data_IF_748826668289
#
_entry.id   IF_748826668289
#
_cell.length_a   1.000
_cell.length_b   1.000
_cell.length_c   1.000
_cell.angle_alpha   90.00
_cell.angle_beta   90.00
_cell.angle_gamma   90.00
#
_symmetry.space_group_name_H-M   'P 1'
#
loop_
_entity.id
_entity.type
_entity.pdbx_description
1 polymer ?
#
# COMPACT_ATOMS: atom_id res chain seq x y z
N UNK A 1 25.17 -6.87 1.51
CA UNK A 1 25.69 -5.79 0.85
C UNK A 1 25.52 -4.22 1.25
N UNK A 2 26.90 -3.81 2.06
CA UNK A 2 26.05 -2.42 2.75
C UNK A 2 25.08 -1.32 1.97
N UNK A 3 24.42 -0.96 2.15
CA UNK A 3 23.21 -0.23 1.43
C UNK A 3 23.73 1.20 1.47
N UNK A 4 24.32 1.85 0.52
CA UNK A 4 24.80 3.10 0.15
C UNK A 4 23.44 4.00 0.41
N UNK A 5 23.73 5.26 0.91
CA UNK A 5 23.00 6.84 1.21
C UNK A 5 21.99 6.90 0.02
N UNK A 6 21.86 5.82 -0.85
CA UNK A 6 21.24 6.17 -2.18
C UNK A 6 19.55 5.28 -2.25
N UNK A 7 19.56 4.40 -1.74
CA UNK A 7 18.64 4.23 -1.46
C UNK A 7 17.07 4.62 -0.78
N UNK A 8 15.90 4.38 -1.52
CA UNK A 8 14.33 4.61 -1.18
C UNK A 8 13.99 3.08 -0.51
N UNK A 9 14.07 3.10 1.01
CA UNK A 9 13.24 2.23 1.75
C UNK A 9 12.05 1.96 1.36
N UNK A 10 11.58 0.80 1.36
CA UNK A 10 9.69 0.58 0.81
C UNK A 10 9.46 -0.32 1.78
N UNK A 11 8.62 0.17 2.71
CA UNK A 11 8.28 -0.52 3.83
C UNK A 11 6.65 -1.15 4.12
N UNK A 12 6.56 -2.70 4.02
CA UNK A 12 5.17 -3.05 4.03
C UNK A 12 5.16 -4.37 5.12
N UNK A 13 3.91 -4.21 5.28
CA UNK A 13 3.56 -5.76 6.52
C UNK A 13 3.77 -7.08 5.86
N UNK A 14 4.06 -6.89 4.55
CA UNK A 14 4.16 -8.28 3.76
C UNK A 14 4.28 -8.15 1.79
N UNK A 15 3.76 -8.53 1.05
CA UNK A 15 4.46 -8.39 -0.54
C UNK A 15 3.40 -7.36 -0.85
N UNK A 16 2.47 -6.95 0.05
CA UNK A 16 1.29 -6.19 -0.34
C UNK A 16 1.86 -4.57 -0.95
N UNK A 17 2.99 -4.12 -0.57
CA UNK A 17 3.77 -2.81 -0.60
C UNK A 17 4.19 -2.83 -2.24
N UNK A 18 4.40 -4.05 -3.11
CA UNK A 18 4.97 -4.34 -3.65
C UNK A 18 4.09 -3.77 -4.97
N UNK A 19 2.79 -3.47 -4.93
CA UNK A 19 1.78 -2.05 -5.69
C UNK A 19 2.33 -1.07 -5.59
N UNK A 20 2.54 -0.71 -4.85
CA UNK A 20 3.39 1.02 -4.30
C UNK A 20 4.75 1.07 -4.97
N UNK A 21 5.89 0.08 -5.07
CA UNK A 21 7.00 -0.26 -5.10
C UNK A 21 7.14 -0.20 -6.91
N UNK A 22 5.84 -0.56 -7.42
CA UNK A 22 5.45 -0.27 -8.83
C UNK A 22 5.14 0.25 -9.53
N UNK A 23 4.76 1.36 -8.68
CA UNK A 23 4.53 2.91 -9.01
C UNK A 23 5.33 3.82 -9.20
N UNK A 24 6.05 3.61 -7.72
CA UNK A 24 8.05 4.02 -7.70
C UNK A 24 8.90 4.15 -9.18
N UNK A 25 8.84 2.80 -9.35
CA UNK A 25 10.17 2.51 -10.19
C UNK A 25 9.47 2.73 -12.18
N UNK A 26 7.79 2.69 -12.03
CA UNK A 26 7.77 3.45 -13.11
C UNK A 26 7.61 5.06 -13.49
N UNK A 27 7.85 5.70 -12.52
CA UNK A 27 7.62 6.83 -12.19
C UNK A 27 9.05 7.16 -12.21
N UNK A 28 10.08 6.47 -11.57
CA UNK A 28 11.77 7.01 -11.31
C UNK A 28 12.59 5.78 -11.41
N UNK A 29 12.65 5.29 -12.72
CA UNK A 29 13.26 4.17 -12.57
C UNK A 29 14.87 4.10 -12.91
N UNK A 30 15.60 5.03 -12.45
CA UNK A 30 16.33 5.47 -11.99
C UNK A 30 17.27 5.53 -10.82
N UNK A 31 15.64 5.51 -10.09
CA UNK A 31 16.20 5.04 -8.63
C UNK A 31 16.53 3.62 -8.06
N UNK A 32 17.10 3.84 -6.68
CA UNK A 32 17.39 2.63 -5.81
C UNK A 32 16.68 2.25 -5.03
N UNK A 33 15.86 0.77 -5.00
CA UNK A 33 15.03 1.06 -4.23
C UNK A 33 15.68 -0.43 -3.37
N UNK A 34 15.23 -0.31 -1.86
CA UNK A 34 15.40 -1.61 -0.94
C UNK A 34 14.12 -1.56 -0.73
N UNK A 35 13.31 -2.88 -0.70
CA UNK A 35 11.56 -3.15 -0.56
C UNK A 35 12.01 -4.17 0.44
N UNK A 36 11.35 -3.89 1.70
CA UNK A 36 11.41 -4.89 2.96
C UNK A 36 9.59 -4.78 3.08
N UNK A 37 9.42 -6.17 3.38
CA UNK A 37 8.12 -7.04 3.22
C UNK A 37 8.19 -7.43 4.74
N UNK A 38 7.35 -7.46 5.71
CA UNK A 38 7.43 -8.19 7.41
C UNK A 38 6.47 -9.16 7.12
N UNK A 39 6.67 -10.19 6.26
CA UNK A 39 5.94 -11.15 6.40
C UNK A 39 5.45 -12.11 7.60
N UNK A 40 6.28 -12.24 8.32
CA UNK A 40 6.63 -13.30 9.53
C UNK A 40 5.90 -12.69 10.34
N UNK A 41 5.61 -10.94 10.42
CA UNK A 41 4.39 -10.10 10.69
C UNK A 41 3.20 -10.00 10.33
N UNK A 42 2.87 -10.33 9.67
CA UNK A 42 1.46 -10.07 8.19
C UNK A 42 0.54 -10.85 8.75
N UNK A 43 -0.95 -10.35 8.72
CA UNK A 43 -1.18 -9.22 8.32
C UNK A 43 -1.38 -8.49 9.57
N UNK A 44 -1.02 -7.27 9.29
CA UNK A 44 -0.47 -6.00 10.32
C UNK A 44 -2.22 -5.46 10.33
N UNK A 45 -3.13 -5.60 9.54
CA UNK A 45 -4.74 -5.34 9.87
C UNK A 45 -5.59 -5.90 10.72
N UNK A 46 -4.69 -7.19 11.44
CA UNK A 46 -5.23 -8.08 12.79
C UNK A 46 -5.04 -7.30 14.29
N UNK A 47 -4.11 -6.64 13.75
CA UNK A 47 -2.88 -6.59 15.40
C UNK A 47 -3.61 -4.97 16.20
N UNK A 48 -3.03 -4.80 17.23
CA UNK A 48 -2.99 -3.81 17.83
C UNK A 48 -1.93 -2.58 17.18
N UNK A 49 -2.60 -1.63 17.38
CA UNK A 49 -2.25 -0.25 17.15
C UNK A 49 -0.44 0.19 17.90
N UNK A 50 -0.14 -0.44 19.19
CA UNK A 50 0.71 -0.60 20.13
C UNK A 50 1.81 -1.52 18.88
N UNK A 51 1.65 -2.85 18.85
CA UNK A 51 2.20 -3.68 18.13
C UNK A 51 2.93 -3.22 16.88
N UNK A 52 1.83 -2.72 16.30
CA UNK A 52 2.11 -1.94 14.44
C UNK A 52 3.12 -0.73 14.43
N UNK A 53 2.90 0.00 15.52
CA UNK A 53 4.02 0.57 15.85
C UNK A 53 5.14 0.18 16.52
N UNK A 54 5.15 -0.51 17.65
CA UNK A 54 6.48 -1.54 17.77
C UNK A 54 7.27 -1.90 16.88
N UNK A 55 6.75 -2.57 15.67
CA UNK A 55 7.05 -3.44 14.66
C UNK A 55 7.73 -2.41 13.77
N UNK A 56 7.21 -1.81 13.16
CA UNK A 56 7.52 -0.95 12.17
C UNK A 56 8.54 0.24 12.49
N UNK A 57 8.45 0.54 13.53
CA UNK A 57 9.76 1.79 14.26
C UNK A 57 11.02 0.89 14.19
N UNK A 58 10.81 -0.52 15.00
CA UNK A 58 12.22 -1.39 15.01
C UNK A 58 12.44 -1.82 13.26
N UNK A 59 11.73 -1.74 12.23
CA UNK A 59 12.21 -1.95 11.35
C UNK A 59 12.73 -0.52 10.42
N UNK A 60 12.03 0.73 11.11
CA UNK A 60 12.81 1.74 10.14
C UNK A 60 14.11 1.81 11.33
N UNK A 61 14.37 1.74 12.10
CA UNK A 61 15.60 2.15 12.88
C UNK A 61 16.77 0.96 12.31
N UNK A 62 16.19 0.07 12.08
CA UNK A 62 17.14 -1.29 10.98
C UNK A 62 17.58 -0.27 9.91
N UNK A 63 16.89 -0.21 8.97
CA UNK A 63 16.76 0.79 7.45
C UNK A 63 17.18 1.82 7.67
N UNK A 64 17.56 3.05 8.97
CA UNK A 64 17.83 3.86 8.86
C UNK A 64 19.62 3.77 9.34
N UNK A 65 19.91 3.04 9.73
CA UNK A 65 21.29 2.59 10.70
C UNK A 65 21.83 1.84 9.41
N UNK A 66 21.42 2.04 7.97
CA UNK A 66 21.71 1.28 6.88
C UNK A 66 21.98 2.33 5.83
N UNK A 67 21.84 3.42 6.37
CA UNK A 67 21.73 4.84 5.31
C UNK A 67 20.96 5.04 4.02
N UNK A 68 19.95 4.38 4.06
CA UNK A 68 18.38 4.88 3.50
C UNK A 68 18.49 6.58 3.25
N UNK A 69 18.49 7.07 1.96
CA UNK A 69 17.82 8.64 1.62
C UNK A 69 16.05 8.84 1.90
N UNK A 70 15.25 8.26 2.14
CA UNK A 70 14.23 8.48 2.26
C UNK A 70 13.46 7.33 2.80
N UNK A 71 12.05 7.29 3.02
CA UNK A 71 11.49 6.01 3.80
C UNK A 71 10.06 6.13 2.79
N UNK A 72 9.42 5.49 2.18
CA UNK A 72 8.33 4.85 2.04
C UNK A 72 7.40 3.86 2.93
N UNK A 73 6.48 4.41 3.71
CA UNK A 73 6.00 3.46 4.20
C UNK A 73 4.75 3.41 3.44
N UNK A 74 4.81 1.83 2.81
CA UNK A 74 3.40 1.73 1.89
C UNK A 74 2.63 0.91 2.69
N UNK A 75 2.49 0.57 3.68
CA UNK A 75 1.45 -0.20 3.98
C UNK A 75 0.53 0.65 4.89
N UNK A 76 -0.59 0.66 4.38
CA UNK A 76 -1.68 1.78 4.73
C UNK A 76 -2.23 1.44 6.18
N UNK A 77 -2.39 0.36 6.89
CA UNK A 77 -2.17 -0.05 8.51
C UNK A 77 -1.10 0.48 8.98
N UNK A 78 0.06 0.08 8.75
CA UNK A 78 1.39 1.04 9.03
C UNK A 78 0.81 2.85 9.38
N UNK A 79 1.02 2.85 8.04
CA UNK A 79 0.91 4.46 7.81
C UNK A 79 -0.44 5.18 8.90
N UNK A 80 -1.80 4.69 9.65
CA UNK A 80 -2.33 4.73 9.65
C UNK A 80 -2.05 5.17 11.65
N UNK A 81 -1.52 4.10 12.32
CA UNK A 81 -0.92 4.57 13.24
C UNK A 81 0.12 4.87 13.90
N UNK A 82 1.86 4.62 12.66
CA UNK A 82 3.00 5.04 13.25
C UNK A 82 3.33 6.05 11.94
N UNK A 83 2.55 6.51 11.10
CA UNK A 83 3.51 8.00 10.44
C UNK A 83 3.71 9.12 10.95
N UNK A 84 2.99 9.60 12.01
CA UNK A 84 3.04 10.69 12.80
C UNK A 84 4.21 10.61 13.84
N UNK A 85 4.51 9.61 14.72
CA UNK A 85 5.32 9.35 15.82
C UNK A 85 6.72 9.09 14.89
N UNK A 86 6.67 8.45 13.71
CA UNK A 86 7.96 8.23 12.46
C UNK A 86 8.03 9.56 12.15
N UNK A 87 7.33 10.72 12.04
CA UNK A 87 8.11 12.05 11.36
C UNK A 87 8.38 12.92 12.83
N UNK A 88 7.72 12.63 13.71
CA UNK A 88 8.31 13.22 14.78
C UNK A 88 9.50 13.00 15.57
N UNK A 89 9.81 11.59 15.34
CA UNK A 89 10.83 11.18 15.77
C UNK A 89 12.19 11.14 14.83
N UNK A 90 11.97 11.45 13.73
CA UNK A 90 12.65 11.75 12.43
C UNK A 90 12.12 13.12 11.62
N UNK A 91 12.61 14.21 12.04
CA UNK A 91 11.89 15.63 11.43
C UNK A 91 12.86 16.11 9.87
N UNK A 92 13.99 15.80 10.28
CA UNK A 92 15.11 16.39 9.12
C UNK A 92 15.04 15.27 8.05
N UNK A 93 14.36 14.11 8.21
CA UNK A 93 14.22 12.76 6.93
C UNK A 93 13.31 12.92 5.96
N UNK A 94 13.38 12.38 5.27
CA UNK A 94 12.11 12.48 4.15
C UNK A 94 11.14 11.02 4.28
N UNK A 95 10.19 10.90 5.34
CA UNK A 95 9.28 9.91 5.03
C UNK A 95 7.66 10.20 4.23
N UNK A 96 7.44 9.40 3.80
CA UNK A 96 6.09 9.61 2.91
C UNK A 96 5.77 8.37 3.29
N UNK A 97 4.33 8.28 3.75
CA UNK A 97 3.17 7.44 3.72
C UNK A 97 2.16 7.49 3.12
N UNK A 98 1.17 6.06 2.75
CA UNK A 98 0.79 6.21 1.32
C UNK A 98 -0.78 6.17 2.21
N UNK A 99 -1.67 7.32 1.52
CA UNK A 99 -3.01 7.11 1.86
C UNK A 99 -3.91 6.79 0.93
N UNK A 100 -5.18 6.02 1.05
CA UNK A 100 -6.31 5.93 0.44
C UNK A 100 -6.79 6.75 -0.63
N UNK A 101 -6.43 6.21 -1.66
CA UNK A 101 -6.94 7.34 -2.77
C UNK A 101 -8.22 8.05 -3.12
N UNK A 102 -8.68 8.47 -1.93
CA UNK A 102 -10.18 8.36 -1.33
C UNK A 102 -10.42 10.12 -2.61
N UNK A 103 -9.75 11.28 -2.35
CA UNK A 103 -9.64 12.16 -2.96
C UNK A 103 -9.82 12.25 -4.76
N UNK A 104 -8.84 11.46 -5.02
CA UNK A 104 -9.73 11.55 -6.76
C UNK A 104 -11.07 10.68 -7.22
N UNK A 105 -11.31 9.83 -6.20
CA UNK A 105 -12.74 8.53 -6.31
C UNK A 105 -13.72 10.11 -6.25
N UNK A 106 -13.50 10.60 -5.08
CA UNK A 106 -14.55 11.04 -4.83
C UNK A 106 -14.94 12.56 -5.90
N UNK A 107 -13.75 13.22 -6.03
CA UNK A 107 -14.00 14.05 -7.27
C UNK A 107 -14.51 13.94 -8.49
N UNK A 108 -14.07 12.52 -9.38
CA UNK A 108 -14.69 12.09 -10.17
C UNK A 108 -15.99 11.46 -10.15
N UNK A 109 -16.50 11.18 -8.74
CA UNK A 109 -17.88 10.66 -8.72
C UNK A 109 -18.40 11.63 -7.38
N UNK A 110 -18.47 13.08 -7.94
CA UNK A 110 -19.20 13.49 -6.77
C UNK A 110 -20.56 13.83 -5.84
N UNK A 111 -21.19 12.73 -6.48
CA UNK A 111 -23.16 12.55 -6.47
C UNK A 111 -23.02 11.31 -6.29
N UNK A 112 -22.42 10.31 -6.71
CA UNK A 112 -22.32 8.95 -6.80
C UNK A 112 -21.94 7.97 -5.50
N UNK A 113 -21.85 6.40 -5.70
CA UNK A 113 -21.48 5.78 -4.35
C UNK A 113 -20.20 5.17 -4.61
N UNK A 114 -19.39 5.74 -3.59
CA UNK A 114 -17.63 5.38 -3.73
C UNK A 114 -17.65 4.74 -2.24
N UNK A 115 -17.02 3.49 -2.65
CA UNK A 115 -16.76 2.57 -1.64
C UNK A 115 -15.28 2.52 -1.16
N UNK A 116 -14.70 2.69 -0.31
CA UNK A 116 -13.28 2.38 0.35
C UNK A 116 -13.59 0.85 1.25
N UNK A 117 -12.86 -0.12 0.11
CA UNK A 117 -12.56 -1.30 0.63
C UNK A 117 -10.98 -1.46 1.36
N UNK A 118 -10.84 -1.45 2.77
CA UNK A 118 -9.26 -1.52 3.63
C UNK A 118 -9.55 -2.85 4.88
N UNK A 119 -8.53 -2.74 5.43
CA UNK A 119 -8.46 -3.74 7.02
C UNK A 119 -9.71 -3.21 7.93
N UNK A 120 -9.82 -4.03 9.05
CA UNK A 120 -10.68 -3.10 9.89
C UNK A 120 -9.87 -2.55 10.58
N UNK A 121 -9.06 -2.78 10.86
CA UNK A 121 -8.11 -1.46 11.41
C UNK A 121 -8.00 -0.02 11.05
N UNK A 122 -7.41 -0.50 9.15
CA UNK A 122 -7.63 1.00 8.45
C UNK A 122 -9.28 1.67 8.70
N UNK A 123 -10.03 0.92 8.17
CA UNK A 123 -11.84 1.31 8.67
C UNK A 123 -11.67 2.29 10.12
N UNK A 124 -11.48 1.73 11.18
CA UNK A 124 -11.62 2.19 12.32
C UNK A 124 -10.93 3.96 12.58
N UNK A 125 -9.54 3.80 12.27
CA UNK A 125 -8.68 4.49 12.51
C UNK A 125 -8.70 6.21 11.41
N UNK A 126 -8.42 7.09 12.81
CA UNK A 126 -8.39 8.12 12.79
C UNK A 126 -7.72 9.02 11.69
N UNK A 127 -6.96 8.59 10.93
CA UNK A 127 -6.10 9.00 9.75
C UNK A 127 -7.47 8.95 8.76
N UNK A 128 -8.17 7.99 8.28
CA UNK A 128 -9.27 7.74 7.43
C UNK A 128 -10.25 8.65 7.45
N UNK A 129 -10.96 8.66 9.35
CA UNK A 129 -11.89 9.58 9.63
C UNK A 129 -11.76 11.04 9.15
N UNK A 130 -10.10 11.19 9.02
CA UNK A 130 -9.85 12.79 8.98
C UNK A 130 -9.82 12.94 7.61
N UNK A 131 -9.77 11.86 6.91
CA UNK A 131 -9.61 12.13 5.37
C UNK A 131 -10.99 11.93 4.81
N UNK A 132 -11.79 11.49 5.34
CA UNK A 132 -13.20 11.45 4.93
C UNK A 132 -13.96 13.28 5.41
N UNK A 133 -13.32 13.46 6.27
CA UNK A 133 -13.96 14.66 6.95
C UNK A 133 -13.66 15.84 6.10
N UNK A 134 -12.14 15.49 5.36
CA UNK A 134 -11.33 16.49 4.58
C UNK A 134 -12.28 16.61 3.32
N UNK A 135 -12.73 15.53 2.79
CA UNK A 135 -12.86 15.64 1.43
C UNK A 135 -14.84 14.91 1.72
N UNK A 136 -16.00 15.55 2.03
CA UNK A 136 -17.15 15.20 1.86
C UNK A 136 -17.91 14.82 0.75
N UNK A 137 -18.49 13.87 1.68
CA UNK A 137 -19.53 13.18 0.11
C UNK A 137 -20.89 12.70 0.72
N UNK A 138 -21.76 12.80 -0.54
CA UNK A 138 -22.49 12.20 0.22
C UNK A 138 -23.14 10.40 0.92
N UNK A 139 -22.40 9.89 -0.08
CA UNK A 139 -22.57 8.40 -0.15
C UNK A 139 -21.11 7.99 -0.19
N UNK A 140 -20.41 7.29 0.88
CA UNK A 140 -19.41 6.66 1.44
C UNK A 140 -19.61 5.26 1.84
N UNK A 141 -19.12 4.23 1.20
CA UNK A 141 -19.26 2.72 1.91
C UNK A 141 -18.12 2.05 2.10
N UNK A 142 -18.10 1.99 3.40
CA UNK A 142 -17.04 1.38 4.07
C UNK A 142 -17.20 -0.47 3.85
N UNK A 143 -16.46 -0.99 2.98
CA UNK A 143 -16.08 -2.64 3.07
C UNK A 143 -15.22 -3.05 3.42
N UNK A 144 -15.09 -3.53 4.91
CA UNK A 144 -14.13 -4.30 5.52
C UNK A 144 -13.72 -5.83 4.63
N UNK A 145 -12.85 -5.93 3.83
CA UNK A 145 -12.32 -7.34 3.65
C UNK A 145 -11.32 -8.11 4.62
N UNK A 146 -11.20 -8.45 5.33
CA UNK A 146 -10.54 -9.48 6.51
C UNK A 146 -10.22 -10.79 6.20
N UNK A 147 -8.87 -11.26 5.44
CA UNK A 147 -8.91 -12.70 4.79
C UNK A 147 -8.20 -12.45 3.59
N UNK A 148 -8.85 -11.07 2.89
CA UNK A 148 -8.14 -11.17 1.42
C UNK A 148 -6.22 -11.16 1.72
N UNK A 149 -6.16 -10.08 2.40
CA UNK A 149 -4.48 -10.17 2.63
C UNK A 149 -3.84 -11.44 2.75
N UNK A 150 -4.28 -12.73 3.61
CA UNK A 150 -3.51 -13.92 3.62
C UNK A 150 -4.04 -14.23 2.16
N UNK A 151 -4.40 -14.17 1.60
CA UNK A 151 -4.63 -14.93 0.10
C UNK A 151 -3.76 -14.41 -0.97
N UNK A 152 -3.52 -13.51 -0.71
CA UNK A 152 -2.74 -12.80 -1.48
C UNK A 152 -1.04 -12.92 -1.14
N UNK A 153 -0.94 -12.75 -0.03
CA UNK A 153 0.42 -13.71 0.29
C UNK A 153 0.72 -15.16 0.20
N UNK A 154 -0.59 -15.58 0.18
CA UNK A 154 -0.27 -17.28 -0.17
C UNK A 154 -0.28 -17.28 -1.88
N UNK A 155 -0.31 -16.00 -2.94
CA UNK A 155 -0.19 -15.83 -4.00
C UNK A 155 -1.50 -16.74 -5.03
N UNK A 156 -2.52 -16.48 -4.16
CA UNK A 156 -3.86 -16.46 -4.67
C UNK A 156 -4.84 -15.34 -5.29
N UNK A 157 -4.28 -14.54 -5.64
CA UNK A 157 -4.71 -13.05 -5.86
C UNK A 157 -5.73 -13.48 -6.85
N UNK A 158 -5.55 -14.08 -7.96
CA UNK A 158 -6.54 -14.41 -9.31
C UNK A 158 -6.90 -16.10 -9.06
N UNK A 159 -6.78 -16.75 -8.01
CA UNK A 159 -7.08 -17.85 -8.18
C UNK A 159 -8.94 -17.98 -7.65
N UNK A 160 -9.88 -18.88 -7.59
CA UNK A 160 -11.21 -18.91 -7.74
C UNK A 160 -11.12 -19.39 -6.15
N UNK A 161 -10.41 -19.31 -5.11
CA UNK A 161 -10.43 -18.67 -3.71
C UNK A 161 -11.03 -17.49 -3.77
N UNK A 162 -9.91 -16.69 -4.30
CA UNK A 162 -10.05 -14.85 -4.44
C UNK A 162 -11.96 -14.96 -4.58
N UNK A 163 -12.46 -15.43 -5.88
CA UNK A 163 -13.33 -15.14 -6.61
C UNK A 163 -14.68 -16.02 -5.29
N UNK A 164 -14.59 -17.21 -4.28
CA UNK A 164 -15.43 -17.31 -3.83
C UNK A 164 -15.29 -16.42 -2.19
N UNK A 165 -14.08 -15.88 -1.78
CA UNK A 165 -13.31 -14.83 -0.86
C UNK A 165 -14.73 -13.36 -1.42
N UNK A 166 -14.19 -12.51 -2.32
CA UNK A 166 -14.81 -11.75 -2.71
C UNK A 166 -16.43 -11.53 -3.10
N UNK A 167 -17.15 -12.78 -3.46
CA UNK A 167 -17.98 -12.90 -3.59
C UNK A 167 -19.07 -12.25 -2.63
N UNK A 168 -19.59 -12.77 -1.42
CA UNK A 168 -19.77 -12.44 -0.47
C UNK A 168 -19.85 -11.00 0.14
N UNK A 169 -18.22 -10.81 -0.18
CA UNK A 169 -18.16 -8.94 0.62
C UNK A 169 -18.63 -8.11 -0.97
N UNK A 170 -18.59 -8.18 -1.95
CA UNK A 170 -18.74 -7.36 -3.21
C UNK A 170 -19.98 -7.73 -3.44
N UNK A 171 -20.50 -8.97 -3.92
CA UNK A 171 -21.71 -9.02 -4.02
C UNK A 171 -22.82 -8.04 -4.27
N UNK A 172 -23.04 -7.22 -2.83
CA UNK A 172 -23.85 -6.83 -2.30
C UNK A 172 -24.25 -5.59 -3.04
N UNK A 173 -22.74 -4.96 -3.45
CA UNK A 173 -22.36 -3.67 -4.53
C UNK A 173 -22.48 -3.80 -5.65
N UNK A 174 -23.17 -4.95 -6.40
CA UNK A 174 -22.93 -4.94 -7.60
C UNK A 174 -24.06 -4.15 -8.23
N UNK A 175 -23.62 -3.32 -9.31
CA UNK A 175 -24.63 -2.14 -9.61
C UNK A 175 -24.65 -1.05 -8.92
N UNK A 176 -23.69 -0.65 -7.71
CA UNK A 176 -24.25 0.19 -7.15
C UNK A 176 -23.22 0.73 -6.70
N UNK A 177 -22.04 0.50 -6.94
CA UNK A 177 -20.52 1.49 -7.16
C UNK A 177 -20.31 2.01 -8.32
N UNK A 178 -20.27 3.25 -8.11
CA UNK A 178 -19.70 3.80 -9.29
C UNK A 178 -17.98 3.85 -8.86
N UNK A 179 -16.86 3.90 -7.96
CA UNK A 179 -15.54 4.09 -7.54
C UNK A 179 -15.63 3.23 -6.52
N UNK A 180 -14.66 2.40 -6.41
CA UNK A 180 -13.93 1.60 -5.08
C UNK A 180 -12.55 1.91 -5.13
N UNK A 181 -12.23 2.33 -3.64
CA UNK A 181 -10.77 2.96 -3.63
C UNK A 181 -10.18 1.02 -2.75
N UNK A 182 -9.12 1.53 -2.95
CA UNK A 182 -8.20 -0.05 -2.50
C UNK A 182 -7.74 0.82 -1.54
N UNK A 183 -7.78 0.58 0.04
CA UNK A 183 -7.28 0.84 0.97
C UNK A 183 -6.05 0.15 1.61
N UNK A 184 -5.71 -0.89 0.98
CA UNK A 184 -4.71 -2.08 1.16
C UNK A 184 -4.04 -2.15 0.28
N UNK A 185 -2.89 -2.17 0.36
CA UNK A 185 -1.92 -2.45 -0.92
C UNK A 185 -1.51 -3.92 -1.24
N UNK A 186 -2.76 -4.86 -0.85
CA UNK A 186 -2.79 -6.14 -1.12
C UNK A 186 -3.94 -6.18 -2.43
N UNK A 187 -4.38 -5.10 -2.46
CA UNK A 187 -5.50 -5.67 -2.67
C UNK A 187 -6.08 -5.28 -3.99
N UNK A 188 -4.86 -3.92 -4.72
CA UNK A 188 -4.67 -4.11 -6.18
C UNK A 188 -4.24 -5.44 -7.03
N UNK A 189 -3.96 -6.50 -6.23
CA UNK A 189 -3.32 -7.63 -6.49
C UNK A 189 -4.20 -8.26 -7.05
N UNK A 190 -5.94 -8.37 -6.79
CA UNK A 190 -7.03 -8.71 -6.44
C UNK A 190 -7.93 -8.21 -7.53
N UNK A 191 -7.12 -7.11 -8.40
CA UNK A 191 -8.15 -6.42 -9.34
C UNK A 191 -8.97 -7.26 -10.22
N UNK A 192 -8.44 -8.30 -10.97
CA UNK A 192 -9.38 -9.14 -11.83
C UNK A 192 -10.33 -9.41 -11.02
N UNK A 193 -10.06 -10.53 -9.94
CA UNK A 193 -11.10 -10.73 -9.13
C UNK A 193 -12.27 -9.64 -8.51
N UNK A 194 -11.70 -8.99 -8.30
CA UNK A 194 -12.98 -7.32 -7.93
C UNK A 194 -13.85 -7.01 -9.30
N UNK A 195 -13.08 -7.22 -10.90
CA UNK A 195 -13.94 -6.64 -11.65
C UNK A 195 -14.58 -7.79 -12.05
N UNK A 196 -14.43 -9.19 -11.80
CA UNK A 196 -15.39 -10.53 -12.30
C UNK A 196 -16.41 -10.41 -11.93
N UNK A 197 -16.30 -9.66 -10.35
CA UNK A 197 -18.02 -9.66 -9.65
C UNK A 197 -18.63 -8.70 -9.82
N UNK A 198 -17.65 -7.23 -9.62
CA UNK A 198 -18.45 -5.83 -9.73
C UNK A 198 -18.93 -5.01 -11.22
N UNK A 199 -17.68 -6.03 -12.04
CA UNK A 199 -17.79 -6.13 -13.36
C UNK A 199 -17.02 -4.44 -13.58
N UNK A 200 -16.86 -3.85 -14.90
CA UNK A 200 -15.67 -2.80 -15.79
C UNK A 200 -16.26 -1.31 -15.21
N UNK A 201 -17.64 -1.13 -15.20
CA UNK A 201 -18.28 -0.14 -14.60
C UNK A 201 -17.82 0.64 -13.43
N UNK A 202 -17.29 -0.12 -12.54
CA UNK A 202 -16.75 0.54 -11.24
C UNK A 202 -15.69 0.41 -11.17
N UNK A 203 -15.37 1.96 -10.81
CA UNK A 203 -13.78 2.64 -11.31
C UNK A 203 -12.89 2.16 -10.22
N UNK A 204 -11.52 1.49 -10.44
CA UNK A 204 -10.56 1.25 -8.93
C UNK A 204 -9.86 2.23 -8.60
N UNK A 205 -9.55 2.55 -7.63
CA UNK A 205 -8.66 3.90 -7.06
C UNK A 205 -7.83 2.64 -5.95
N UNK A 206 -6.85 3.15 -6.21
CA UNK A 206 -5.55 3.09 -5.35
C UNK A 206 -4.48 4.30 -5.07
N UNK A 207 -3.55 3.92 -3.86
CA UNK A 207 -2.83 5.08 -3.25
C UNK A 207 -1.38 5.16 -3.59
N UNK A 208 -1.34 4.33 -5.18
CA UNK A 208 0.34 3.98 -5.35
C UNK A 208 0.91 4.74 -5.94
N UNK A 209 -0.11 5.48 -7.01
CA UNK A 209 0.35 6.40 -8.01
C UNK A 209 0.61 7.98 -7.08
N UNK A 210 -0.13 8.09 -6.19
CA UNK A 210 -0.22 9.29 -5.53
C UNK A 210 1.14 9.71 -4.48
N UNK A 211 1.39 8.20 -4.20
CA UNK A 211 2.70 7.93 -3.09
C UNK A 211 4.02 8.42 -3.99
N UNK A 212 3.81 7.10 -5.04
CA UNK A 212 5.13 8.19 -5.51
C UNK A 212 5.43 9.53 -6.66
N UNK A 213 4.15 9.82 -6.86
CA UNK A 213 4.25 10.89 -6.81
C UNK A 213 4.86 12.06 -6.01
N UNK A 214 4.51 11.98 -4.67
CA UNK A 214 5.03 12.61 -3.12
C UNK A 214 5.75 12.26 -2.89
N UNK A 215 6.72 11.03 -3.13
CA UNK A 215 7.79 10.65 -3.29
C UNK A 215 8.77 11.41 -4.06
N UNK A 216 8.69 11.49 -5.39
CA UNK A 216 9.44 11.99 -6.41
C UNK A 216 9.54 13.98 -5.76
N UNK A 217 8.41 14.11 -5.78
CA UNK A 217 8.41 15.63 -5.29
C UNK A 217 9.36 16.22 -4.65
N UNK A 218 9.20 15.12 -3.01
CA UNK A 218 10.06 15.28 -1.76
C UNK A 218 11.27 15.57 -2.25
N UNK A 219 11.75 14.50 -2.97
CA UNK A 219 13.16 13.99 -3.44
C UNK A 219 13.53 15.02 -4.36
N UNK A 220 13.03 15.40 -5.55
CA UNK A 220 13.23 16.91 -6.15
C UNK A 220 13.55 18.09 -5.44
N UNK A 221 12.69 18.23 -4.72
CA UNK A 221 12.59 19.64 -3.53
C UNK A 221 14.21 19.73 -2.40
N UNK A 222 14.37 18.29 -2.39
CA UNK A 222 15.42 18.00 -1.26
C UNK A 222 17.22 17.98 -2.18
N UNK A 223 16.60 17.51 -4.03
CA UNK A 223 17.96 17.77 -5.13
C UNK A 223 18.79 16.31 -4.57
N UNK A 224 17.49 15.01 -4.16
CA UNK A 224 18.20 13.68 -3.81
C UNK A 224 17.74 13.02 -4.84
N UNK A 225 17.43 13.34 -5.99
CA UNK A 225 17.10 12.59 -7.65
C UNK A 225 18.20 11.58 -7.96
N UNK A 226 18.17 10.33 -7.86
CA UNK A 226 19.49 9.61 -8.36
C UNK A 226 19.58 9.80 -10.23
N UNK A 227 20.68 9.76 -10.21
CA UNK A 227 20.46 9.86 -12.12
C UNK A 227 21.64 8.66 -12.29
N UNK A 228 21.53 7.38 -11.73
CA UNK A 228 22.42 6.41 -12.18
C UNK A 228 22.04 5.00 -12.28
N UNK A 229 21.87 3.83 -12.69
CA UNK A 229 21.79 2.81 -13.14
C UNK A 229 20.65 2.11 -11.81
N UNK A 230 19.85 2.31 -11.96
CA UNK A 230 18.47 1.85 -10.74
C UNK A 230 18.55 0.47 -10.88
N UNK A 231 17.67 0.50 -9.52
CA UNK A 231 17.95 -1.26 -9.17
C UNK A 231 16.64 -1.50 -8.11
N UNK A 232 16.69 -2.59 -7.86
CA UNK A 232 15.57 -3.09 -6.51
C UNK A 232 16.15 -4.26 -5.89
N UNK A 233 16.15 -3.66 -4.61
CA UNK A 233 16.35 -5.15 -3.73
C UNK A 233 15.15 -5.37 -3.02
N UNK A 234 15.08 -6.86 -2.81
CA UNK A 234 13.82 -7.33 -1.79
C UNK A 234 14.52 -8.00 -0.64
N UNK A 235 13.98 -8.08 0.48
CA UNK A 235 14.17 -8.45 1.63
C UNK A 235 12.83 -8.73 2.54
N UNK A 236 13.02 -9.94 2.87
CA UNK A 236 11.66 -10.63 4.25
C UNK A 236 12.01 -10.71 5.40
N UNK A 237 11.30 -10.46 6.10
CA UNK A 237 11.47 -11.23 7.36
C UNK A 237 11.13 -12.61 7.55
N UNK A 238 10.73 -13.12 6.77
CA UNK A 238 10.88 -15.18 6.74
C UNK A 238 11.87 -15.34 6.37
N UNK A 239 12.48 -14.61 4.81
CA UNK A 239 13.66 -15.25 4.28
C UNK A 239 13.30 -16.83 3.86
N UNK A 240 12.33 -16.52 2.96
CA UNK A 240 11.87 -17.58 2.44
C UNK A 240 11.58 -17.64 0.46
N UNK A 241 12.22 -18.29 0.27
CA UNK A 241 12.40 -17.99 -1.35
C UNK A 241 11.22 -18.56 -2.39
N UNK A 242 10.45 -18.63 -1.70
CA UNK A 242 8.79 -18.43 -2.06
C UNK A 242 8.22 -16.99 -2.56
N UNK A 243 8.62 -16.46 -0.85
CA UNK A 243 7.97 -15.41 -1.10
C UNK A 243 9.40 -14.29 -1.61
N UNK A 244 10.48 -14.71 -1.88
CA UNK A 244 10.91 -13.71 -3.21
C UNK A 244 10.41 -13.66 -4.57
N UNK A 245 10.14 -15.07 -5.04
CA UNK A 245 9.81 -15.35 -6.34
C UNK A 245 8.11 -14.70 -6.51
N UNK A 246 7.18 -14.36 -5.65
CA UNK A 246 6.11 -14.42 -5.31
C UNK A 246 6.36 -12.70 -5.25
N UNK A 247 7.22 -11.81 -4.85
CA UNK A 247 7.59 -11.06 -5.07
C UNK A 247 8.19 -10.35 -6.15
N UNK A 248 8.97 -11.33 -7.04
CA UNK A 248 8.97 -10.82 -8.60
C UNK A 248 7.91 -10.94 -9.71
N UNK A 249 6.94 -12.44 -8.66
CA UNK A 249 6.01 -12.32 -10.21
C UNK A 249 4.86 -10.90 -9.89
N UNK A 250 4.96 -10.42 -8.67
CA UNK A 250 3.87 -9.70 -8.35
C UNK A 250 4.51 -7.94 -9.20
N UNK A 251 6.22 -7.91 -8.88
CA UNK A 251 6.33 -6.79 -10.05
C UNK A 251 5.81 -6.94 -11.51
N UNK A 252 5.78 -8.08 -12.21
CA UNK A 252 5.67 -8.09 -13.55
C UNK A 252 4.30 -8.08 -13.84
N UNK A 253 3.13 -8.50 -13.03
CA UNK A 253 2.10 -8.70 -13.37
C UNK A 253 1.35 -7.66 -13.72
N UNK A 254 0.67 -7.94 -14.71
CA UNK A 254 -0.05 -6.89 -15.31
C UNK A 254 -1.96 -7.00 -14.43
N UNK A 255 -2.43 -5.60 -13.69
CA UNK A 255 -3.10 -5.79 -12.63
C UNK A 255 -4.64 -5.47 -13.63
N UNK A 256 -4.32 -5.06 -15.21
CA UNK A 256 -5.28 -4.54 -15.61
C UNK A 256 -5.71 -2.67 -16.34
#
# INVERSE_FOLDING_TARGET
MAVSADYIAVIDSGVGGISVLRELVRLMPKERYLYFGDSANAPYGTKSAEEVISMTDATVKRLMARGIKALVVACNTATAVAIHMLREKYPDFIIIGIEPALKPAVNRFPQSTVGIMATPVTLRGEKLKRLIAANPHPDIRLIPAPGLVELVEAGLANSPQMDAFLTPVLGPFVGKLDGLVLGCTHYPFATAAIRRILGNTTVLFDGGEGTARQTQRRLSDAGLLYDGPGCVIFENSLDDPHIYKLCESLMEENYG
#
